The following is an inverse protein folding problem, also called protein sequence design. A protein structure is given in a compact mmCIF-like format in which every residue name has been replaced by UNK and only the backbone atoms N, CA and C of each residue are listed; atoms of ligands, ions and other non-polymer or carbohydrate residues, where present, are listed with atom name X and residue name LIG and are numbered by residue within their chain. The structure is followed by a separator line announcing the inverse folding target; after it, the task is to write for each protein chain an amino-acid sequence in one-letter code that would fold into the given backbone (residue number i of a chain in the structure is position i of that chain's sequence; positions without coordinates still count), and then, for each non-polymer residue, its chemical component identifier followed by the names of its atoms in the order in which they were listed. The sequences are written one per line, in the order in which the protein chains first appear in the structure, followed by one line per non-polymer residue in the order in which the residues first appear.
data_IF_616460218804
#
_entry.id   IF_616460218804
#
_cell.length_a   1.000
_cell.length_b   1.000
_cell.length_c   1.000
_cell.angle_alpha   90.00
_cell.angle_beta   90.00
_cell.angle_gamma   90.00
#
_symmetry.space_group_name_H-M   'P 1'
#
loop_
_entity.id
_entity.type
_entity.pdbx_description
1 polymer ?
#
# COMPACT_ATOMS: atom_id res chain seq x y z
N UNK A 1 -3.65 32.81 -15.87
CA UNK A 1 -3.58 31.30 -16.40
C UNK A 1 -1.90 30.82 -15.26
N UNK A 2 -2.65 29.78 -14.81
CA UNK A 2 -1.49 29.63 -13.60
C UNK A 2 -1.83 30.64 -11.96
N UNK A 3 -1.58 29.90 -11.01
CA UNK A 3 -1.61 28.87 -10.72
C UNK A 3 -2.83 28.09 -9.63
N UNK A 4 -3.43 26.89 -10.00
CA UNK A 4 -4.30 26.01 -9.04
C UNK A 4 -3.70 25.09 -8.69
N UNK A 5 -3.06 25.24 -7.99
CA UNK A 5 -1.82 24.69 -7.32
C UNK A 5 -2.41 24.14 -5.75
N UNK A 6 -3.38 24.91 -5.15
CA UNK A 6 -3.52 25.14 -3.59
C UNK A 6 -4.74 24.20 -3.60
N UNK A 7 -5.37 23.03 -4.00
CA UNK A 7 -6.08 21.93 -3.52
C UNK A 7 -5.36 20.48 -3.43
N UNK A 8 -4.30 20.49 -2.97
CA UNK A 8 -3.87 19.29 -1.92
C UNK A 8 -4.63 19.72 -0.61
N UNK A 9 -5.69 19.35 -0.06
CA UNK A 9 -6.31 19.07 1.20
C UNK A 9 -5.09 18.28 1.76
N UNK A 10 -4.24 18.80 3.15
CA UNK A 10 -3.48 17.57 3.30
C UNK A 10 -4.53 16.73 4.08
N UNK A 11 -4.90 15.28 3.50
CA UNK A 11 -5.83 14.22 4.00
C UNK A 11 -5.12 13.63 4.86
N UNK A 12 -5.40 14.32 6.18
CA UNK A 12 -4.71 13.39 7.48
C UNK A 12 -5.28 12.28 7.46
N UNK A 13 -4.95 12.04 6.38
CA UNK A 13 -5.15 10.21 6.53
C UNK A 13 -4.11 9.39 7.58
N UNK A 14 -4.51 9.68 8.94
CA UNK A 14 -4.21 8.56 10.21
C UNK A 14 -3.15 7.68 9.35
N UNK A 15 -1.55 7.79 9.03
CA UNK A 15 -0.70 6.41 8.52
C UNK A 15 -1.08 5.45 9.63
N UNK A 16 -1.65 4.42 8.96
CA UNK A 16 -1.79 2.86 9.65
C UNK A 16 -0.69 2.54 9.89
N UNK A 17 -0.20 2.62 11.20
CA UNK A 17 0.93 2.01 10.85
C UNK A 17 1.25 0.34 11.13
N UNK A 18 1.72 -0.19 10.08
CA UNK A 18 1.63 -1.54 9.87
C UNK A 18 3.63 -1.77 10.68
N UNK A 19 3.26 -3.44 11.30
CA UNK A 19 4.58 -3.71 12.13
C UNK A 19 5.46 -4.66 10.69
N UNK A 20 6.43 -4.32 10.81
CA UNK A 20 7.45 -5.06 9.71
C UNK A 20 7.37 -6.53 9.72
N UNK A 21 6.22 -7.01 10.82
CA UNK A 21 6.09 -8.68 10.12
C UNK A 21 5.09 -8.71 9.62
N UNK A 22 3.85 -7.66 9.75
CA UNK A 22 2.44 -7.58 8.74
C UNK A 22 3.19 -7.12 7.49
N UNK A 23 4.11 -6.01 6.96
CA UNK A 23 4.58 -5.79 5.51
C UNK A 23 5.02 -6.84 5.07
N UNK A 24 6.13 -7.72 6.04
CA UNK A 24 6.92 -9.17 5.27
C UNK A 24 5.98 -9.84 4.81
N UNK A 25 5.12 -10.36 5.51
CA UNK A 25 3.87 -11.31 5.34
C UNK A 25 3.10 -11.04 3.81
N UNK A 26 2.95 -9.66 4.16
CA UNK A 26 1.88 -9.37 2.93
C UNK A 26 2.84 -9.09 1.56
N UNK A 27 3.76 -8.61 1.90
CA UNK A 27 5.06 -8.75 0.75
C UNK A 27 5.70 -10.38 0.36
N UNK A 28 5.69 -11.08 1.18
CA UNK A 28 5.76 -12.55 0.94
C UNK A 28 4.36 -13.25 -0.02
N UNK A 29 3.39 -12.81 0.17
CA UNK A 29 1.65 -13.46 -0.46
C UNK A 29 2.03 -12.90 -1.48
N UNK A 30 2.13 -11.49 -1.78
CA UNK A 30 2.63 -10.68 -3.05
C UNK A 30 3.64 -11.11 -4.00
N UNK A 31 4.74 -11.58 -3.86
CA UNK A 31 5.61 -12.25 -4.02
C UNK A 31 5.60 -13.62 -4.56
N UNK A 32 4.50 -14.66 -3.98
CA UNK A 32 3.99 -15.96 -4.56
C UNK A 32 3.07 -16.05 -5.52
N UNK A 33 2.11 -14.50 -5.90
CA UNK A 33 2.16 -14.25 -7.00
C UNK A 33 0.62 -15.37 -6.97
N UNK A 34 -0.10 -15.79 -6.14
CA UNK A 34 -1.19 -16.75 -5.95
C UNK A 34 -2.72 -16.34 -5.80
N UNK A 35 -2.31 -14.80 -5.42
CA UNK A 35 -3.19 -13.75 -4.87
C UNK A 35 -3.51 -12.58 -5.70
N UNK A 36 -4.32 -12.06 -6.10
CA UNK A 36 -3.98 -10.32 -7.55
C UNK A 36 -3.70 -9.38 -6.38
N UNK A 37 -3.07 -8.46 -6.26
CA UNK A 37 -2.97 -7.58 -5.45
C UNK A 37 -4.05 -7.00 -5.25
N UNK A 38 -5.51 -6.90 -6.06
CA UNK A 38 -7.11 -6.64 -5.50
C UNK A 38 -7.50 -7.27 -4.63
N UNK A 39 -7.66 -8.58 -4.50
CA UNK A 39 -7.29 -9.83 -3.31
C UNK A 39 -6.83 -9.99 -2.13
N UNK A 40 -5.36 -9.79 -2.39
CA UNK A 40 -4.42 -9.19 -1.42
C UNK A 40 -4.83 -7.97 -0.87
N UNK A 41 -5.66 -7.25 -1.18
CA UNK A 41 -6.09 -5.67 -0.93
C UNK A 41 -7.27 -6.03 0.32
N UNK A 42 -8.13 -6.49 -0.49
CA UNK A 42 -9.46 -7.17 0.45
C UNK A 42 -9.13 -7.73 1.36
N UNK A 43 -7.99 -8.51 1.49
CA UNK A 43 -8.00 -9.45 2.46
C UNK A 43 -7.01 -8.99 4.16
N UNK A 44 -6.28 -8.09 3.35
CA UNK A 44 -5.52 -7.34 3.91
C UNK A 44 -6.10 -6.32 4.55
N UNK A 45 -6.97 -5.65 3.60
CA UNK A 45 -7.70 -4.28 3.77
C UNK A 45 -6.16 -3.20 3.87
N UNK A 46 -5.57 -3.46 2.65
CA UNK A 46 -4.39 -2.92 2.49
C UNK A 46 -4.17 -2.10 0.56
N UNK A 47 -4.38 -1.17 0.71
CA UNK A 47 -4.68 -0.50 -0.66
C UNK A 47 -3.11 -1.23 -1.20
N UNK A 48 -3.82 -1.56 -2.72
CA UNK A 48 -2.67 -2.20 -3.85
C UNK A 48 -1.31 -1.58 -4.20
N UNK A 49 -1.59 -0.27 -4.07
CA UNK A 49 -0.18 0.35 -3.89
C UNK A 49 0.85 0.33 -2.74
N UNK A 50 0.65 0.09 -1.95
CA UNK A 50 1.02 -0.42 -0.58
C UNK A 50 1.67 -1.84 -0.47
N UNK A 51 0.99 -2.46 -1.05
CA UNK A 51 1.33 -4.02 -1.12
C UNK A 51 2.56 -4.11 -2.13
N UNK A 52 2.24 -3.16 -2.98
CA UNK A 52 3.60 -3.09 -4.57
C UNK A 52 4.62 -2.51 -4.38
N UNK A 53 4.64 -1.71 -3.23
CA UNK A 53 5.51 -1.32 -2.51
C UNK A 53 6.68 -1.96 -1.81
N UNK A 54 5.56 -2.60 -0.75
CA UNK A 54 6.06 -3.56 0.10
C UNK A 54 6.80 -4.97 -0.24
N UNK A 55 6.39 -5.12 -1.87
CA UNK A 55 7.24 -6.34 -2.68
C UNK A 55 8.28 -5.31 -3.09
N UNK A 56 8.20 -4.26 -3.87
CA UNK A 56 9.81 -3.93 -3.73
C UNK A 56 10.26 -3.49 -2.68
N UNK A 57 10.09 -3.49 -1.79
CA UNK A 57 11.04 -3.18 -0.59
C UNK A 57 11.57 -4.02 -0.09
N UNK A 58 10.96 -5.68 0.18
CA UNK A 58 11.25 -7.06 0.47
C UNK A 58 12.38 -7.67 -0.48
N UNK A 59 12.47 -7.27 -1.96
CA UNK A 59 13.53 -7.79 -3.30
C UNK A 59 14.68 -6.60 -3.21
#
# INVERSE_FOLDING_TARGET
MKKMTKLVAIMNATRRKFSAGFKAKVAIEAIKERESLAELSKRFEVHPNMISKWKQEFI
#
